data_IF_397213244102
#
_entry.id   IF_397213244102
#
_cell.length_a   1.000
_cell.length_b   1.000
_cell.length_c   1.000
_cell.angle_alpha   90.00
_cell.angle_beta   90.00
_cell.angle_gamma   90.00
#
_symmetry.space_group_name_H-M   'P 1'
#
loop_
_entity.id
_entity.type
_entity.pdbx_description
1 polymer ?
#
# COMPACT_ATOMS: atom_id res chain seq x y z
N UNK A 1 10.51 6.83 -20.57
CA UNK A 1 9.77 6.48 -19.20
C UNK A 1 11.03 7.29 -18.30
N UNK A 2 11.98 6.63 -18.16
CA UNK A 2 12.87 7.08 -17.15
C UNK A 2 13.66 8.15 -17.13
N UNK A 3 13.51 9.36 -17.57
CA UNK A 3 13.76 10.60 -17.60
C UNK A 3 12.59 11.39 -16.91
N UNK A 4 11.08 11.10 -17.03
CA UNK A 4 10.54 11.50 -16.72
C UNK A 4 10.03 10.94 -15.50
N UNK A 5 10.75 9.96 -15.33
CA UNK A 5 10.14 9.14 -13.79
C UNK A 5 10.86 10.03 -12.79
N UNK A 6 12.40 10.21 -13.15
CA UNK A 6 13.64 10.92 -12.53
C UNK A 6 13.10 12.06 -12.11
N UNK A 7 12.56 13.01 -13.13
CA UNK A 7 11.81 14.30 -12.84
C UNK A 7 11.01 14.55 -11.87
N UNK A 8 9.86 13.51 -12.15
CA UNK A 8 8.83 13.23 -10.82
C UNK A 8 9.48 12.77 -9.36
N UNK A 9 10.28 12.35 -9.49
CA UNK A 9 11.57 12.05 -8.23
C UNK A 9 12.01 12.71 -7.57
N UNK A 10 12.16 13.80 -8.47
CA UNK A 10 12.93 14.98 -7.78
C UNK A 10 12.16 16.44 -7.52
N UNK A 11 11.27 16.35 -7.93
CA UNK A 11 10.09 17.06 -7.61
C UNK A 11 9.47 16.76 -6.05
N UNK A 12 9.77 15.40 -5.72
CA UNK A 12 8.76 15.08 -4.50
C UNK A 12 9.83 15.16 -3.70
N UNK A 13 10.70 14.66 -4.22
CA UNK A 13 12.55 14.66 -3.37
C UNK A 13 12.64 16.45 -2.14
N UNK A 14 12.17 17.37 -3.23
CA UNK A 14 12.68 18.91 -2.66
C UNK A 14 11.04 19.36 -1.84
N UNK A 15 10.01 18.26 -1.26
CA UNK A 15 9.09 18.90 -0.79
C UNK A 15 9.38 18.39 0.65
N UNK A 16 8.70 19.32 1.54
CA UNK A 16 9.25 19.22 2.98
C UNK A 16 8.12 17.87 3.64
N UNK A 17 6.88 18.33 2.92
CA UNK A 17 5.72 17.08 3.17
C UNK A 17 6.20 15.36 3.09
N UNK A 18 7.20 15.37 2.32
CA UNK A 18 7.77 13.99 1.80
C UNK A 18 8.70 13.46 3.35
N UNK A 19 9.83 14.71 3.32
CA UNK A 19 10.11 14.48 4.29
C UNK A 19 9.58 13.79 5.71
N UNK A 20 8.61 14.79 6.28
CA UNK A 20 7.84 13.89 7.21
C UNK A 20 6.88 12.76 6.87
N UNK A 21 6.51 12.63 5.65
CA UNK A 21 6.08 11.19 5.35
C UNK A 21 6.83 9.71 5.61
N UNK A 22 7.61 10.42 5.12
CA UNK A 22 8.84 9.30 5.34
C UNK A 22 9.51 8.85 6.90
N UNK A 23 9.68 10.17 7.58
CA UNK A 23 9.24 10.07 9.05
C UNK A 23 8.83 8.96 9.57
N UNK A 24 7.29 9.42 9.36
CA UNK A 24 5.65 8.51 9.97
C UNK A 24 5.90 7.09 9.41
N UNK A 25 6.43 6.58 8.47
CA UNK A 25 7.17 5.43 7.65
C UNK A 25 8.27 5.08 8.16
N UNK A 26 8.83 5.67 9.09
CA UNK A 26 9.60 4.79 10.16
C UNK A 26 9.51 4.89 11.37
N UNK A 27 8.36 5.56 11.65
CA UNK A 27 8.23 5.43 13.35
C UNK A 27 6.95 4.55 13.27
N UNK A 28 6.19 4.07 12.74
CA UNK A 28 5.19 3.01 12.79
C UNK A 28 5.92 1.48 13.48
N UNK A 29 6.59 0.93 12.08
CA UNK A 29 7.88 -0.19 12.46
C UNK A 29 8.51 -0.03 13.60
N UNK A 30 8.71 1.15 13.91
CA UNK A 30 9.90 1.57 15.06
C UNK A 30 9.00 1.08 16.74
N UNK A 31 8.08 1.50 16.63
CA UNK A 31 6.71 1.57 17.77
C UNK A 31 6.34 0.16 17.66
N UNK A 32 5.63 -0.68 16.43
CA UNK A 32 5.76 -1.89 16.59
C UNK A 32 6.56 -2.62 17.07
N UNK A 33 7.90 -2.43 16.91
CA UNK A 33 9.46 -3.13 17.37
C UNK A 33 9.58 -2.67 19.37
N UNK A 34 9.65 -1.29 19.30
CA UNK A 34 9.31 -0.95 20.48
C UNK A 34 8.45 -1.81 21.64
N UNK A 35 7.25 -2.02 20.87
CA UNK A 35 6.03 -2.30 21.62
C UNK A 35 6.29 -3.64 21.99
N UNK A 36 7.18 -4.48 21.31
CA UNK A 36 7.29 -6.16 21.52
C UNK A 36 8.44 -6.40 22.28
N UNK A 37 9.21 -5.50 21.97
CA UNK A 37 10.87 -5.54 23.35
C UNK A 37 10.02 -5.47 24.39
N UNK A 38 9.20 -4.10 25.24
CA UNK A 38 9.22 -3.48 26.57
C UNK A 38 7.52 -4.59 26.77
N UNK A 39 7.03 -5.37 26.29
CA UNK A 39 6.20 -6.16 26.51
C UNK A 39 5.92 -7.47 26.56
N UNK A 40 7.54 -8.32 26.06
CA UNK A 40 8.00 -9.39 26.06
C UNK A 40 7.17 -10.29 24.85
N UNK A 41 6.37 -9.31 24.29
CA UNK A 41 5.87 -10.23 23.35
C UNK A 41 6.11 -11.08 22.02
N UNK A 42 5.71 -12.02 21.70
CA UNK A 42 6.17 -12.87 21.12
C UNK A 42 6.25 -12.70 19.55
N UNK A 43 7.01 -13.31 18.80
CA UNK A 43 7.62 -12.82 17.60
C UNK A 43 6.37 -13.06 16.65
N UNK A 44 5.74 -13.77 16.59
CA UNK A 44 4.26 -13.97 16.07
C UNK A 44 3.33 -12.32 15.82
N UNK A 45 3.64 -11.97 17.27
CA UNK A 45 2.58 -10.86 16.82
C UNK A 45 3.37 -9.21 16.77
N UNK A 46 4.37 -9.33 16.05
CA UNK A 46 4.99 -8.38 15.80
C UNK A 46 5.11 -8.37 14.16
N UNK A 47 5.14 -9.99 13.84
CA UNK A 47 4.83 -9.84 12.10
C UNK A 47 3.58 -9.70 12.03
N UNK A 48 2.57 -9.97 12.78
CA UNK A 48 1.04 -9.96 12.69
C UNK A 48 0.93 -8.30 12.94
N UNK A 49 1.50 -7.69 13.84
CA UNK A 49 1.26 -6.12 13.51
C UNK A 49 1.65 -5.15 12.60
N UNK A 50 3.07 -5.93 11.98
CA UNK A 50 3.60 -5.07 11.00
C UNK A 50 2.77 -5.13 9.72
N UNK A 51 2.34 -6.56 9.69
CA UNK A 51 1.54 -6.48 8.47
C UNK A 51 -0.24 -6.12 8.43
N UNK A 52 -0.62 -5.78 9.63
CA UNK A 52 -2.10 -5.33 9.28
C UNK A 52 -1.83 -3.72 9.46
N UNK A 53 -1.20 -3.48 10.49
CA UNK A 53 -1.28 -1.89 10.67
C UNK A 53 -0.06 -1.19 9.54
N UNK A 54 1.11 -2.12 9.61
CA UNK A 54 2.20 -1.51 8.17
C UNK A 54 1.55 -1.79 7.14
N UNK A 55 1.45 -2.88 6.50
CA UNK A 55 1.35 -2.88 5.52
C UNK A 55 -0.62 -3.21 4.48
N UNK A 56 -1.31 -3.25 5.71
CA UNK A 56 -2.59 -2.58 5.07
C UNK A 56 -3.24 -1.72 5.60
N UNK A 57 -2.75 -0.57 6.49
CA UNK A 57 -2.88 1.02 6.80
C UNK A 57 -1.45 1.79 6.33
N UNK A 58 -0.76 1.67 6.69
CA UNK A 58 0.74 3.06 6.36
C UNK A 58 1.06 2.71 4.70
N UNK A 59 0.67 1.17 4.30
CA UNK A 59 1.28 1.16 2.68
C UNK A 59 0.41 1.99 1.92
N UNK A 60 -1.06 1.79 1.99
CA UNK A 60 -1.77 2.46 1.24
C UNK A 60 -2.54 3.94 1.22
N UNK A 61 -2.09 4.29 2.74
CA UNK A 61 -2.17 5.95 2.53
C UNK A 61 -0.14 6.40 2.36
N UNK A 62 0.41 5.86 2.74
CA UNK A 62 1.77 6.28 1.86
C UNK A 62 1.42 6.43 0.39
N UNK A 63 1.08 5.24 -0.35
CA UNK A 63 0.69 5.42 -1.44
C UNK A 63 -0.41 6.69 -1.84
N UNK A 64 -1.11 6.67 -1.82
CA UNK A 64 -2.57 7.77 -1.94
C UNK A 64 -2.15 9.22 -1.69
N UNK A 65 -1.24 9.53 -0.17
CA UNK A 65 -0.51 10.85 0.14
C UNK A 65 0.30 11.20 -1.17
N UNK A 66 1.14 9.96 -1.54
CA UNK A 66 2.13 10.87 -2.66
C UNK A 66 1.50 11.15 -3.68
N UNK A 67 0.64 10.16 -4.13
CA UNK A 67 -0.09 10.10 -5.51
C UNK A 67 -1.19 11.79 -5.80
N UNK A 68 -1.63 11.81 -4.84
CA UNK A 68 -2.28 13.14 -4.75
C UNK A 68 -1.49 14.27 -4.49
N UNK A 69 -0.02 14.18 -3.63
CA UNK A 69 0.95 15.46 -4.08
C UNK A 69 1.46 15.65 -5.37
N UNK A 70 1.69 14.45 -6.08
CA UNK A 70 1.88 14.51 -7.40
C UNK A 70 1.04 15.15 -8.64
N UNK A 71 -0.28 14.85 -8.17
CA UNK A 71 -0.80 15.75 -9.12
C UNK A 71 -1.05 17.12 -8.35
N UNK A 72 -1.41 17.39 -7.03
CA UNK A 72 -1.38 18.49 -6.68
C UNK A 72 -0.11 19.74 -7.05
N UNK A 73 1.36 19.06 -7.73
CA UNK A 73 2.13 19.74 -7.93
C UNK A 73 2.27 20.35 -9.49
N UNK A 74 1.46 19.54 -9.94
CA UNK A 74 1.10 19.46 -11.56
C UNK A 74 0.24 20.83 -11.67
N UNK A 75 -0.99 21.09 -10.61
CA UNK A 75 -1.70 22.40 -11.04
C UNK A 75 -1.29 23.48 -10.55
N UNK A 76 -0.48 23.01 -9.15
CA UNK A 76 0.14 24.73 -8.66
C UNK A 76 0.91 25.22 -9.66
N UNK A 77 1.78 24.47 -10.37
CA UNK A 77 2.82 25.17 -11.20
C UNK A 77 2.92 25.22 -12.52
N UNK A 78 1.57 25.42 -13.11
CA UNK A 78 0.98 25.21 -14.64
C UNK A 78 1.23 24.55 -15.53
N UNK A 79 2.26 23.13 -15.17
CA UNK A 79 3.24 22.58 -15.76
C UNK A 79 2.35 22.12 -16.71
N UNK A 80 1.04 21.79 -16.53
CA UNK A 80 0.63 20.86 -17.63
C UNK A 80 0.40 21.65 -18.62
N UNK A 81 0.45 22.80 -19.12
CA UNK A 81 0.31 23.56 -20.41
C UNK A 81 2.04 23.66 -21.09
N UNK A 82 2.96 23.49 -20.08
CA UNK A 82 4.03 23.30 -20.63
C UNK A 82 4.87 21.80 -20.89
N UNK A 83 4.06 20.92 -20.40
CA UNK A 83 4.29 19.40 -21.11
C UNK A 83 3.64 19.13 -21.80
N UNK A 84 2.28 19.69 -22.11
CA UNK A 84 2.26 19.39 -23.33
C UNK A 84 2.84 20.47 -24.82
N UNK A 85 3.46 20.92 -24.29
CA UNK A 85 4.18 21.90 -25.51
C UNK A 85 5.17 20.86 -25.75
N UNK A 86 5.43 20.24 -24.64
CA UNK A 86 6.80 19.01 -24.85
C UNK A 86 6.54 17.58 -25.03
N UNK A 87 5.43 17.33 -26.06
CA UNK A 87 5.00 16.26 -27.30
C UNK A 87 5.13 15.04 -26.49
N UNK A 88 4.88 14.89 -25.07
CA UNK A 88 4.84 13.53 -23.83
C UNK A 88 3.59 13.28 -23.84
N UNK A 89 3.24 12.11 -24.15
CA UNK A 89 1.89 11.30 -24.08
C UNK A 89 1.10 11.23 -22.41
N UNK A 90 -0.01 11.84 -22.41
CA UNK A 90 -0.40 12.24 -20.93
C UNK A 90 -0.69 10.88 -20.01
N UNK A 91 -0.64 9.62 -20.80
CA UNK A 91 -1.03 7.99 -20.14
C UNK A 91 0.85 8.08 -19.70
N UNK A 92 2.17 7.92 -20.36
CA UNK A 92 3.22 7.83 -19.49
C UNK A 92 3.80 9.11 -18.30
N UNK A 93 3.22 9.94 -18.19
CA UNK A 93 3.17 10.91 -17.17
C UNK A 93 2.25 10.34 -15.80
N UNK A 94 1.06 9.74 -16.17
CA UNK A 94 0.28 9.30 -15.49
C UNK A 94 1.18 7.87 -14.73
N UNK A 95 1.78 6.99 -15.42
CA UNK A 95 2.19 5.77 -15.43
C UNK A 95 3.68 6.56 -14.39
N UNK A 96 4.37 7.32 -14.89
CA UNK A 96 5.56 7.99 -13.87
C UNK A 96 4.98 7.95 -12.33
N UNK A 97 3.88 8.48 -12.24
CA UNK A 97 3.72 9.22 -10.95
C UNK A 97 3.19 7.90 -10.07
N UNK A 98 2.44 6.94 -10.46
CA UNK A 98 2.47 5.62 -10.01
C UNK A 98 4.09 4.78 -10.17
N UNK A 99 4.39 4.44 -10.64
CA UNK A 99 6.31 4.30 -10.51
C UNK A 99 6.40 4.75 -9.37
N UNK A 100 6.81 6.62 -9.43
CA UNK A 100 7.05 6.96 -8.34
C UNK A 100 6.25 6.58 -6.60
N UNK A 101 5.09 6.43 -6.51
CA UNK A 101 4.33 6.61 -5.12
C UNK A 101 4.69 4.83 -5.19
N UNK A 102 4.97 3.84 -5.77
CA UNK A 102 5.16 2.72 -5.40
C UNK A 102 6.39 2.26 -4.95
N UNK A 103 7.51 2.68 -5.30
CA UNK A 103 9.16 3.00 -5.30
C UNK A 103 9.03 3.36 -3.46
N UNK A 104 8.11 4.33 -3.01
CA UNK A 104 8.25 4.97 -1.51
C UNK A 104 7.69 3.66 -0.98
N UNK A 105 6.43 3.55 -1.68
CA UNK A 105 6.18 1.73 -0.41
C UNK A 105 6.59 0.93 -0.50
N UNK A 106 7.63 0.90 -1.39
CA UNK A 106 8.97 -0.44 -1.29
C UNK A 106 9.66 -0.09 -0.84
N UNK A 107 10.75 1.34 -0.34
CA UNK A 107 11.11 1.74 0.38
C UNK A 107 10.80 1.66 2.08
N UNK A 108 9.51 1.69 2.05
CA UNK A 108 8.67 1.80 3.24
C UNK A 108 8.70 0.13 4.06
N UNK A 109 8.58 -0.94 2.64
CA UNK A 109 8.71 -2.14 2.93
C UNK A 109 9.66 -2.88 3.24
N UNK A 110 10.69 -2.29 2.35
CA UNK A 110 12.55 -2.74 3.23
C UNK A 110 12.68 -2.64 4.08
N UNK A 111 12.24 -1.14 5.10
CA UNK A 111 12.11 -0.48 6.33
C UNK A 111 11.89 -1.17 7.53
N UNK A 112 10.17 -2.08 7.12
CA UNK A 112 9.44 -2.95 8.04
C UNK A 112 10.46 -4.47 7.85
N UNK A 113 10.83 -4.96 6.62
CA UNK A 113 11.95 -6.04 6.44
C UNK A 113 12.83 -5.67 7.70
N UNK A 114 13.57 -4.84 7.73
CA UNK A 114 14.51 -4.52 8.58
C UNK A 114 13.99 -4.58 9.99
N UNK A 115 13.22 -3.98 10.19
CA UNK A 115 12.77 -3.82 12.03
C UNK A 115 12.86 -5.34 11.75
N UNK A 116 11.22 -5.81 11.19
CA UNK A 116 10.88 -7.30 11.66
C UNK A 116 12.14 -8.67 11.27
N UNK A 117 13.28 -8.29 10.97
CA UNK A 117 14.37 -8.99 10.78
C UNK A 117 15.33 -8.75 12.20
N UNK A 118 15.40 -7.30 12.92
CA UNK A 118 16.34 -6.96 14.01
C UNK A 118 15.45 -7.79 15.10
N UNK A 119 14.22 -7.66 15.16
CA UNK A 119 12.56 -8.43 16.25
C UNK A 119 13.55 -9.29 16.31
N UNK A 120 13.70 -10.48 15.08
CA UNK A 120 13.67 -11.79 14.81
C UNK A 120 15.13 -12.19 15.54
N UNK A 121 15.99 -11.68 15.80
CA UNK A 121 17.26 -12.08 15.95
C UNK A 121 17.17 -11.43 17.58
N UNK A 122 17.25 -10.44 18.05
CA UNK A 122 16.37 -10.24 19.53
C UNK A 122 15.81 -10.58 20.48
N UNK A 123 14.57 -11.60 19.84
CA UNK A 123 13.59 -12.66 20.11
C UNK A 123 14.17 -14.00 20.08
N UNK A 124 15.31 -14.01 19.49
CA UNK A 124 16.36 -15.54 19.54
C UNK A 124 15.58 -16.32 18.54
N UNK A 125 14.78 -15.67 17.38
CA UNK A 125 14.54 -17.04 17.21
C UNK A 125 15.00 -17.42 16.08
N UNK A 126 14.69 -18.81 14.96
CA UNK A 126 15.53 -19.19 13.94
C UNK A 126 15.49 -18.58 12.62
N UNK A 127 16.56 -18.82 11.87
CA UNK A 127 16.20 -17.83 10.79
C UNK A 127 15.62 -18.08 10.04
N UNK A 128 14.92 -19.74 9.80
CA UNK A 128 13.82 -20.13 8.57
C UNK A 128 12.88 -19.68 8.96
N UNK A 129 12.12 -19.04 10.19
CA UNK A 129 11.24 -18.37 10.83
C UNK A 129 11.01 -16.96 10.27
N UNK A 130 12.11 -16.31 10.84
CA UNK A 130 12.54 -15.27 10.18
C UNK A 130 12.78 -14.64 8.65
N UNK A 131 12.74 -15.90 8.25
CA UNK A 131 13.10 -15.80 6.56
C UNK A 131 11.54 -15.92 5.73
N UNK A 132 10.89 -16.83 6.51
CA UNK A 132 9.51 -17.04 6.38
C UNK A 132 8.81 -15.51 6.45
N UNK A 133 8.86 -14.94 7.74
CA UNK A 133 8.27 -13.76 8.32
C UNK A 133 8.75 -12.80 7.01
N UNK A 134 9.83 -12.45 6.45
CA UNK A 134 10.21 -11.50 4.89
C UNK A 134 9.04 -11.52 4.15
N UNK A 135 9.38 -12.96 3.58
CA UNK A 135 8.76 -13.32 2.63
C UNK A 135 7.13 -12.71 2.48
N UNK A 136 6.40 -12.86 4.01
CA UNK A 136 5.17 -12.73 4.07
C UNK A 136 4.68 -11.23 4.23
N UNK A 137 5.95 -10.60 4.79
CA UNK A 137 5.82 -8.88 4.52
C UNK A 137 5.73 -8.44 3.38
N UNK A 138 6.93 -9.05 2.34
CA UNK A 138 6.81 -8.88 0.99
C UNK A 138 5.69 -8.93 -0.16
N UNK A 139 5.24 -10.15 0.15
CA UNK A 139 3.76 -10.58 -0.40
C UNK A 139 2.99 -9.85 -0.28
N UNK A 140 2.65 -9.22 1.27
CA UNK A 140 1.30 -8.82 1.65
C UNK A 140 1.35 -7.09 1.56
N UNK A 141 2.75 -6.70 1.34
CA UNK A 141 2.61 -5.22 1.14
C UNK A 141 2.17 -5.71 -0.26
N UNK A 142 2.62 -6.08 -1.60
CA UNK A 142 1.95 -5.50 -2.86
C UNK A 142 0.25 -6.37 -3.05
N UNK A 143 0.12 -7.41 -2.56
CA UNK A 143 -1.19 -7.10 -2.11
C UNK A 143 -2.11 -6.15 -1.60
N UNK A 144 -1.37 -5.52 -0.80
CA UNK A 144 -2.39 -4.40 -0.16
C UNK A 144 -2.48 -3.29 -1.24
N UNK A 145 -1.47 -2.91 -1.82
CA UNK A 145 -1.49 -1.97 -2.47
C UNK A 145 -2.31 -2.30 -3.82
N UNK A 146 -2.43 -3.62 -4.32
CA UNK A 146 -3.20 -3.93 -5.32
C UNK A 146 -4.70 -3.82 -4.82
N UNK A 147 -4.98 -4.39 -3.97
CA UNK A 147 -5.90 -4.30 -3.28
C UNK A 147 -6.82 -2.48 -2.96
N UNK A 148 -6.09 -2.13 -3.15
CA UNK A 148 -6.23 -0.25 -2.97
C UNK A 148 -5.77 0.62 -4.33
N UNK A 149 -5.79 0.07 -5.36
CA UNK A 149 -5.57 0.11 -6.43
C UNK A 149 -6.70 1.29 -7.04
N UNK A 150 -8.17 0.97 -6.79
CA UNK A 150 -9.06 1.88 -7.00
C UNK A 150 -9.03 3.25 -6.33
N UNK A 151 -8.49 3.70 -5.28
CA UNK A 151 -8.63 4.92 -4.98
C UNK A 151 -7.60 6.01 -5.92
N UNK A 152 -6.66 5.27 -7.23
CA UNK A 152 -6.26 5.98 -8.17
C UNK A 152 -7.31 6.42 -8.99
N UNK A 153 -8.33 5.97 -9.36
CA UNK A 153 -9.74 5.92 -10.03
C UNK A 153 -10.20 7.58 -9.53
N UNK A 154 -10.87 7.49 -8.06
CA UNK A 154 -10.97 8.69 -7.19
C UNK A 154 -9.96 9.91 -6.99
N UNK A 155 -8.56 9.48 -7.53
CA UNK A 155 -7.17 10.87 -7.29
C UNK A 155 -7.57 11.42 -8.44
N UNK A 156 -7.64 10.51 -9.49
CA UNK A 156 -7.77 10.63 -11.12
C UNK A 156 -8.89 11.83 -11.88
N UNK A 157 -9.96 10.92 -11.14
CA UNK A 157 -11.10 12.33 -11.25
C UNK A 157 -11.62 13.35 -10.45
N UNK A 158 -10.83 13.50 -9.33
CA UNK A 158 -10.52 14.74 -8.59
C UNK A 158 -9.97 15.80 -8.95
N UNK A 159 -8.39 15.50 -9.85
CA UNK A 159 -7.44 16.32 -9.93
C UNK A 159 -7.29 17.42 -9.76
N UNK A 160 -8.84 18.49 -10.34
CA UNK A 160 -8.74 19.37 -10.40
C UNK A 160 -8.93 20.50 -8.44
N UNK A 161 -9.50 19.13 -8.04
CA UNK A 161 -10.10 19.71 -6.11
C UNK A 161 -9.17 18.86 -5.44
N UNK A 162 -7.58 19.21 -5.35
CA UNK A 162 -6.68 18.38 -4.79
C UNK A 162 -7.12 18.10 -3.36
N UNK A 163 -7.72 19.10 -2.53
CA UNK A 163 -8.04 18.84 -1.11
C UNK A 163 -9.14 17.96 -0.90
N UNK A 164 -9.90 17.72 -1.97
CA UNK A 164 -11.44 17.15 -1.58
C UNK A 164 -10.87 15.76 -2.03
N UNK A 165 -9.77 15.63 -3.25
CA UNK A 165 -9.33 14.44 -3.55
C UNK A 165 -8.25 13.77 -2.24
N UNK A 166 -7.61 14.60 -1.73
CA UNK A 166 -6.78 14.14 -0.15
C UNK A 166 -7.58 13.67 0.47
N UNK A 167 -9.27 14.09 1.04
CA UNK A 167 -9.91 13.86 1.89
C UNK A 167 -10.49 12.15 1.59
N UNK A 168 -10.87 12.50 0.45
CA UNK A 168 -11.79 10.84 -0.20
C UNK A 168 -10.71 10.09 -0.03
N UNK A 169 -9.32 10.02 -0.75
CA UNK A 169 -8.54 9.04 -0.95
C UNK A 169 -8.03 8.34 0.73
N UNK A 170 -8.17 9.52 1.75
CA UNK A 170 -7.74 8.89 3.23
C UNK A 170 -9.22 8.33 3.30
N UNK A 171 -10.22 8.58 3.11
CA UNK A 171 -11.39 7.89 3.97
C UNK A 171 -11.63 6.43 3.27
N UNK A 172 -11.23 6.05 1.79
CA UNK A 172 -11.09 5.17 0.98
C UNK A 172 -10.17 4.21 1.74
N UNK A 173 -9.00 4.58 2.46
CA UNK A 173 -8.30 3.59 2.90
C UNK A 173 -8.42 3.51 4.39
N UNK A 174 -8.94 4.17 5.03
CA UNK A 174 -9.46 4.23 6.42
C UNK A 174 -10.23 2.91 6.16
N UNK A 175 -11.54 3.19 5.92
CA UNK A 175 -12.65 2.05 5.49
C UNK A 175 -12.42 0.56 4.66
N UNK A 176 -11.12 0.71 4.08
CA UNK A 176 -10.58 -0.07 3.33
C UNK A 176 -10.22 -0.96 4.88
N UNK A 177 -9.18 -0.57 5.56
CA UNK A 177 -8.52 -0.97 6.94
C UNK A 177 -9.50 -1.03 7.80
N UNK A 178 -10.72 -0.78 8.06
CA UNK A 178 -11.98 -1.08 9.07
C UNK A 178 -12.33 -2.40 8.30
N UNK A 179 -12.65 -2.77 7.28
CA UNK A 179 -12.96 -4.34 6.87
C UNK A 179 -12.10 -4.95 6.65
N UNK A 180 -10.69 -4.64 6.76
CA UNK A 180 -9.58 -5.71 6.85
C UNK A 180 -9.76 -6.17 8.47
N UNK A 181 -9.61 -4.63 9.11
CA UNK A 181 -10.05 -5.14 10.85
C UNK A 181 -10.71 -5.67 11.17
N UNK A 182 -12.31 -5.96 11.10
CA UNK A 182 -13.78 -5.99 11.27
C UNK A 182 -13.89 -7.34 10.09
N UNK A 183 -13.04 -7.64 9.73
CA UNK A 183 -13.54 -8.51 8.87
C UNK A 183 -14.34 -9.77 9.06
N UNK A 184 -14.47 -10.33 10.63
CA UNK A 184 -14.67 -11.44 11.06
C UNK A 184 -16.40 -11.32 11.95
N UNK A 185 -16.26 -9.48 12.69
CA UNK A 185 -17.17 -9.05 13.50
C UNK A 185 -18.55 -8.40 12.29
N UNK A 186 -17.98 -8.21 11.22
CA UNK A 186 -18.90 -7.24 10.37
C UNK A 186 -19.44 -8.27 9.15
N UNK A 187 -19.32 -9.50 9.31
CA UNK A 187 -19.58 -10.72 8.28
C UNK A 187 -19.21 -10.45 6.82
N UNK A 188 -18.48 -9.83 7.00
CA UNK A 188 -18.00 -9.13 5.59
C UNK A 188 -17.32 -10.56 4.87
N UNK A 189 -16.86 -11.32 5.28
CA UNK A 189 -16.81 -12.86 4.35
C UNK A 189 -17.53 -12.76 2.81
N UNK A 190 -18.69 -12.65 3.10
CA UNK A 190 -19.22 -12.52 1.74
C UNK A 190 -19.45 -11.34 0.86
N UNK A 191 -18.33 -10.28 1.34
CA UNK A 191 -18.10 -9.12 0.23
C UNK A 191 -16.92 -9.64 -0.50
N UNK A 192 -16.98 -9.08 -1.98
CA UNK A 192 -16.13 -9.33 -2.33
C UNK A 192 -14.92 -8.29 -2.78
N UNK A 193 -14.66 -7.36 -1.72
CA UNK A 193 -14.15 -6.39 -2.18
C UNK A 193 -12.13 -6.72 -2.49
N UNK A 194 -11.85 -5.76 -2.96
CA UNK A 194 -10.24 -5.98 -3.30
C UNK A 194 -9.36 -6.85 -2.37
N UNK A 195 -9.64 -5.42 -1.28
CA UNK A 195 -8.78 -5.43 -0.08
C UNK A 195 -8.79 -6.68 0.83
N UNK A 196 -10.04 -6.47 0.95
CA UNK A 196 -10.86 -7.83 1.70
C UNK A 196 -9.95 -9.55 1.58
N UNK A 197 -10.13 -9.60 0.06
CA UNK A 197 -9.71 -10.80 -1.05
C UNK A 197 -7.94 -10.29 -0.63
N UNK A 198 -7.06 -9.67 -0.41
CA UNK A 198 -5.81 -9.46 -0.52
C UNK A 198 -5.45 -9.94 0.75
N UNK A 199 -6.53 -9.59 1.52
CA UNK A 199 -6.00 -9.86 3.36
C UNK A 199 -6.24 -11.06 3.26
N UNK A 200 -7.44 -12.17 2.70
CA UNK A 200 -7.55 -13.47 2.55
C UNK A 200 -6.26 -14.48 2.24
N UNK A 201 -5.91 -13.69 0.82
CA UNK A 201 -4.65 -14.69 0.26
C UNK A 201 -3.70 -14.52 1.02
N UNK A 202 -3.58 -13.36 1.83
CA UNK A 202 -2.47 -13.25 2.39
C UNK A 202 -2.26 -13.57 3.65
N UNK A 203 -3.67 -13.84 4.48
CA UNK A 203 -3.93 -14.68 5.73
C UNK A 203 -2.87 -15.93 6.23
N UNK A 204 -2.88 -16.60 5.15
CA UNK A 204 -1.95 -18.29 5.64
C UNK A 204 -0.44 -17.90 5.57
N UNK A 205 0.02 -16.57 5.07
CA UNK A 205 1.42 -16.03 4.97
C UNK A 205 1.89 -15.27 6.03
N UNK A 206 0.70 -14.95 7.15
CA UNK A 206 1.22 -14.05 8.37
C UNK A 206 1.15 -14.93 9.25
N UNK A 207 0.42 -16.01 9.07
CA UNK A 207 0.53 -17.30 10.44
C UNK A 207 2.55 -17.77 10.26
N UNK A 208 3.14 -17.36 11.25
CA UNK A 208 5.01 -17.59 11.10
C UNK A 208 4.21 -18.98 11.88
N UNK A 209 4.25 -18.68 13.31
CA UNK A 209 3.81 -19.80 14.48
C UNK A 209 2.41 -20.58 13.98
N UNK A 210 2.51 -21.49 13.96
CA UNK A 210 1.25 -22.52 13.59
C UNK A 210 0.55 -23.03 14.71
N UNK A 211 -0.40 -22.82 15.23
CA UNK A 211 -0.84 -23.51 16.66
C UNK A 211 -2.32 -23.80 16.71
N UNK A 212 -3.13 -24.79 17.03
CA UNK A 212 -4.17 -26.07 16.51
C UNK A 212 -5.34 -24.87 16.51
N UNK A 213 -5.39 -24.64 17.25
CA UNK A 213 -6.56 -22.50 17.43
C UNK A 213 -6.84 -21.76 16.42
N UNK A 214 -5.33 -21.86 15.38
CA UNK A 214 -5.44 -21.10 14.51
C UNK A 214 -5.98 -22.12 13.04
N UNK A 215 -6.07 -23.36 13.27
CA UNK A 215 -7.35 -24.03 12.32
C UNK A 215 -8.25 -23.69 11.43
N UNK A 216 -9.11 -23.17 12.70
CA UNK A 216 -10.54 -23.13 12.46
C UNK A 216 -10.56 -21.55 11.53
N UNK A 217 -9.78 -20.59 12.40
CA UNK A 217 -9.45 -19.20 11.24
C UNK A 217 -8.84 -19.12 9.84
N UNK A 218 -7.71 -20.21 9.94
CA UNK A 218 -7.18 -20.53 8.37
C UNK A 218 -8.88 -20.76 7.55
N UNK A 219 -9.44 -21.86 7.92
CA UNK A 219 -10.51 -22.73 7.70
C UNK A 219 -11.82 -21.56 6.59
N UNK A 220 -12.20 -20.76 7.83
CA UNK A 220 -12.95 -19.98 7.70
C UNK A 220 -12.86 -18.62 6.93
N UNK A 221 -11.29 -17.98 6.76
CA UNK A 221 -10.76 -17.24 6.25
C UNK A 221 -10.23 -17.27 4.82
N UNK A 222 -9.65 -18.63 4.78
CA UNK A 222 -9.22 -19.08 3.37
C UNK A 222 -10.00 -19.09 1.94
N UNK A 223 -9.05 -17.81 1.23
CA UNK A 223 -9.73 -18.20 0.10
C UNK A 223 -8.98 -18.75 -0.66
N UNK A 224 -8.89 -19.31 -2.05
CA UNK A 224 -8.36 -19.96 -2.93
C UNK A 224 -6.97 -18.96 -3.80
N UNK A 225 -6.24 -19.33 -3.53
CA UNK A 225 -4.81 -18.06 -4.05
C UNK A 225 -5.32 -17.85 -5.50
N UNK A 226 -5.31 -18.73 -5.99
CA UNK A 226 -5.38 -18.58 -7.97
C UNK A 226 -6.21 -17.44 -7.94
N UNK A 227 -8.30 -17.80 -7.43
CA UNK A 227 -8.82 -17.38 -7.82
C UNK A 227 -8.90 -15.61 -7.42
N UNK A 228 -8.25 -15.55 -6.07
CA UNK A 228 -7.83 -14.07 -5.58
C UNK A 228 -6.96 -13.52 -5.92
N UNK A 229 -5.94 -14.07 -6.72
CA UNK A 229 -5.04 -13.40 -7.22
C UNK A 229 -5.20 -12.86 -8.43
N UNK A 230 -6.03 -13.63 -9.43
CA UNK A 230 -6.71 -13.13 -10.76
C UNK A 230 -7.54 -12.32 -10.85
N UNK A 231 -8.47 -12.10 -9.41
CA UNK A 231 -9.24 -10.58 -9.25
C UNK A 231 -8.49 -9.56 -9.31
N UNK A 232 -7.50 -9.75 -8.06
CA UNK A 232 -6.37 -8.52 -8.06
C UNK A 232 -5.85 -8.28 -9.23
N UNK A 233 -5.30 -8.84 -10.54
CA UNK A 233 -4.87 -8.25 -11.30
C UNK A 233 -6.36 -7.63 -11.99
N UNK A 234 -7.34 -8.64 -12.23
CA UNK A 234 -8.63 -7.83 -12.73
C UNK A 234 -8.16 -6.22 -12.63
N UNK A 235 -9.08 -6.37 -10.81
CA UNK A 235 -9.07 -4.97 -10.68
C UNK A 235 -7.79 -3.53 -10.72
N UNK A 236 -7.02 -4.05 -10.57
CA UNK A 236 -5.46 -3.54 -11.25
C UNK A 236 -5.55 -2.94 -12.52
N UNK A 237 -5.66 -4.32 -13.70
CA UNK A 237 -6.04 -3.68 -14.97
C UNK A 237 -7.25 -2.33 -15.18
N UNK A 238 -8.31 -2.46 -14.45
CA UNK A 238 -9.10 -2.03 -14.63
C UNK A 238 -9.12 -0.94 -14.37
N UNK A 239 -8.40 -0.44 -13.24
CA UNK A 239 -8.19 0.49 -12.48
C UNK A 239 -7.00 1.66 -12.93
N UNK A 240 -5.94 1.24 -13.71
CA UNK A 240 -4.98 2.05 -14.32
C UNK A 240 -5.50 1.48 -15.79
N UNK A 241 -5.99 1.40 -16.48
CA UNK A 241 -7.46 1.90 -17.99
C UNK A 241 -8.21 2.67 -17.72
N UNK A 242 -9.18 2.44 -16.83
CA UNK A 242 -10.28 3.39 -16.11
C UNK A 242 -9.15 5.12 -16.02
N UNK A 243 -8.13 4.50 -15.18
CA UNK A 243 -7.46 6.16 -14.98
C UNK A 243 -6.76 6.51 -16.50
N UNK A 244 -5.96 6.11 -17.10
CA UNK A 244 -5.71 6.09 -18.33
C UNK A 244 -6.66 7.21 -19.22
N UNK A 245 -7.82 5.77 -18.86
CA UNK A 245 -8.94 6.81 -19.97
C UNK A 245 -9.23 8.04 -19.46
N UNK A 246 -9.35 8.50 -18.81
CA UNK A 246 -10.50 9.56 -17.50
C UNK A 246 -9.22 10.64 -17.51
N UNK A 247 -8.00 10.54 -17.41
CA UNK A 247 -6.99 11.52 -17.75
C UNK A 247 -6.58 11.76 -19.03
N UNK A 248 -7.10 10.52 -20.26
CA UNK A 248 -6.88 11.48 -21.43
C UNK A 248 -8.04 11.88 -21.97
N UNK A 249 -9.38 11.94 -21.22
CA UNK A 249 -10.07 12.40 -21.95
C UNK A 249 -10.64 14.16 -20.75
N UNK A 250 -10.01 14.18 -19.73
CA UNK A 250 -9.86 15.33 -19.20
C UNK A 250 -9.36 16.65 -20.13
N UNK A 251 -9.65 17.41 -20.69
CA UNK A 251 -9.50 18.61 -21.22
C UNK A 251 -8.70 19.94 -20.19
N UNK A 252 -7.93 20.03 -20.63
CA UNK A 252 -7.21 21.27 -19.44
C UNK A 252 -8.44 22.33 -19.56
#
# INVERSE_FOLDING_TARGET
MLKVYLNELRKVKRQKTVRMIMLVGVLMPTFSFALCLHNGYRFRNLVGMNILLGNFLVAPFLFSIILVMLFSMEEQNDTLKTILVTAVPKSKILLSKIEVAFTFVLIFSIINCLYTFAGGIFLGMSSAFVLKALKALFITVIAAVCGTAPVLLVIVVFHKKHLIALILANCFVLIDFLFVWQLTMLNCLKLHLPICIAYRITYPLSIVEYTPNLQYGLDALYYPAFRGELLLVIVVCISMLGGILIYNGQEV
#
